data_IF_455310204222
#
_entry.id   IF_455310204222
#
_cell.length_a   1.000
_cell.length_b   1.000
_cell.length_c   1.000
_cell.angle_alpha   90.00
_cell.angle_beta   90.00
_cell.angle_gamma   90.00
#
_symmetry.space_group_name_H-M   'P 1'
#
loop_
_entity.id
_entity.type
_entity.pdbx_description
1 polymer ?
#
# COMPACT_ATOMS: atom_id res chain seq x y z
N UNK A 1 0.34 -33.48 3.77
CA UNK A 1 1.10 -32.39 4.74
C UNK A 1 1.49 -31.50 3.73
N UNK A 2 1.35 -31.05 2.30
CA UNK A 2 1.81 -29.85 1.78
C UNK A 2 1.30 -28.53 2.06
N UNK A 3 -0.17 -28.61 2.28
CA UNK A 3 -0.68 -27.39 2.53
C UNK A 3 -0.17 -26.51 3.41
N UNK A 4 -0.06 -27.03 4.61
CA UNK A 4 0.77 -26.30 5.53
C UNK A 4 2.09 -25.65 5.46
N UNK A 5 2.82 -26.30 4.67
CA UNK A 5 3.57 -25.51 4.16
C UNK A 5 4.03 -24.27 3.20
N UNK A 6 2.84 -24.38 2.26
CA UNK A 6 2.61 -23.82 1.88
C UNK A 6 1.91 -21.84 2.23
N UNK A 7 1.17 -22.26 3.24
CA UNK A 7 1.30 -21.12 4.10
C UNK A 7 2.30 -20.41 5.01
N UNK A 8 2.92 -21.42 5.74
CA UNK A 8 4.19 -20.95 6.22
C UNK A 8 4.91 -20.02 5.38
N UNK A 9 5.52 -20.76 4.09
CA UNK A 9 6.22 -20.04 2.89
C UNK A 9 5.73 -18.58 2.97
N UNK A 10 4.11 -18.77 2.62
CA UNK A 10 3.88 -17.35 1.84
C UNK A 10 3.55 -15.95 3.33
N UNK A 11 3.54 -16.69 4.32
CA UNK A 11 3.42 -15.92 5.23
C UNK A 11 5.03 -15.74 5.75
N UNK A 12 6.30 -16.11 6.44
CA UNK A 12 7.22 -15.47 5.85
C UNK A 12 7.47 -14.78 4.84
N UNK A 13 7.49 -14.84 3.59
CA UNK A 13 7.71 -14.10 2.48
C UNK A 13 6.57 -12.70 2.51
N UNK A 14 5.51 -12.87 3.18
CA UNK A 14 4.75 -11.44 3.40
C UNK A 14 5.75 -10.85 4.45
N UNK A 15 6.00 -11.37 5.88
CA UNK A 15 6.67 -10.75 6.86
C UNK A 15 7.93 -10.18 6.56
N UNK A 16 9.15 -10.87 5.67
CA UNK A 16 10.27 -10.32 5.18
C UNK A 16 9.72 -9.61 4.05
N UNK A 17 9.04 -9.28 3.43
CA UNK A 17 8.74 -7.75 2.18
C UNK A 17 8.55 -6.71 2.99
N UNK A 18 7.37 -7.06 4.80
CA UNK A 18 7.21 -5.95 5.17
C UNK A 18 8.27 -5.50 6.15
N UNK A 19 9.02 -6.20 6.08
CA UNK A 19 10.58 -6.17 6.79
C UNK A 19 11.31 -5.34 5.71
N UNK A 20 11.48 -6.06 4.69
CA UNK A 20 12.52 -4.81 3.77
C UNK A 20 11.93 -3.92 2.92
N UNK A 21 10.28 -3.54 2.86
CA UNK A 21 9.90 -2.54 3.04
C UNK A 21 9.78 -1.46 3.94
N UNK A 22 9.43 -1.92 5.31
CA UNK A 22 10.32 -0.89 6.31
C UNK A 22 11.07 -0.35 6.11
N UNK A 23 12.46 -1.35 6.69
CA UNK A 23 13.66 -1.32 6.32
C UNK A 23 14.11 -0.02 5.14
N UNK A 24 13.09 -0.28 4.25
CA UNK A 24 13.29 0.89 2.85
C UNK A 24 12.84 2.19 3.38
N UNK A 25 11.91 2.35 3.95
CA UNK A 25 10.74 3.21 4.49
C UNK A 25 12.30 3.91 5.88
N UNK A 26 12.78 3.37 6.32
CA UNK A 26 13.69 3.38 7.37
C UNK A 26 15.03 4.41 7.04
N UNK A 27 15.56 3.50 6.04
CA UNK A 27 16.59 4.75 5.04
C UNK A 27 16.49 5.80 4.20
N UNK A 28 14.84 5.79 4.51
CA UNK A 28 14.60 7.40 3.66
C UNK A 28 14.10 7.93 4.97
N UNK A 29 14.05 7.81 6.53
CA UNK A 29 14.37 8.35 7.63
C UNK A 29 15.56 8.93 7.71
N UNK A 30 16.26 7.88 7.83
CA UNK A 30 18.06 8.98 8.20
C UNK A 30 18.26 10.30 7.17
N UNK A 31 17.73 10.65 6.49
CA UNK A 31 18.14 11.74 6.02
C UNK A 31 17.04 12.90 6.92
N UNK A 32 16.31 12.35 8.05
CA UNK A 32 15.46 13.03 8.99
C UNK A 32 16.26 13.06 10.26
N UNK A 33 17.21 12.25 10.43
CA UNK A 33 18.02 12.19 11.65
C UNK A 33 18.64 13.55 11.80
N UNK A 34 19.51 14.38 10.83
CA UNK A 34 19.87 15.34 10.74
C UNK A 34 18.99 16.62 10.80
N UNK A 35 17.61 16.96 10.95
CA UNK A 35 17.12 18.44 11.05
C UNK A 35 16.17 17.86 12.00
N UNK A 36 16.53 17.15 13.43
CA UNK A 36 15.67 17.08 14.60
C UNK A 36 16.59 18.32 15.85
N UNK A 37 16.97 19.12 15.14
CA UNK A 37 17.49 20.24 15.98
C UNK A 37 17.57 22.22 15.21
N UNK A 38 16.89 21.92 14.51
CA UNK A 38 16.52 23.29 13.66
C UNK A 38 14.88 23.25 12.84
N UNK A 39 14.31 24.44 13.33
CA UNK A 39 13.00 24.29 13.04
C UNK A 39 12.21 24.05 11.78
N UNK A 40 11.60 22.98 12.25
CA UNK A 40 10.77 22.51 10.91
C UNK A 40 10.22 23.49 9.81
N UNK A 41 11.54 23.68 8.79
CA UNK A 41 11.01 24.39 6.85
C UNK A 41 10.04 24.03 6.79
N UNK A 42 9.56 24.86 6.17
CA UNK A 42 8.04 24.57 5.01
C UNK A 42 7.76 23.13 4.15
N UNK A 43 8.98 22.99 3.66
CA UNK A 43 9.46 21.72 2.67
C UNK A 43 9.13 20.66 3.52
N UNK A 44 9.92 20.69 4.98
CA UNK A 44 9.85 19.42 5.86
C UNK A 44 8.08 18.61 5.98
N UNK A 45 7.45 19.54 6.67
CA UNK A 45 6.18 19.51 6.57
C UNK A 45 5.33 19.20 5.03
N UNK A 46 5.92 19.44 4.30
CA UNK A 46 5.04 19.17 3.12
C UNK A 46 5.51 17.65 2.40
N UNK A 47 6.70 16.88 3.10
CA UNK A 47 7.46 15.92 2.77
C UNK A 47 6.56 14.68 3.63
N UNK A 48 6.67 15.06 5.05
CA UNK A 48 5.89 14.68 5.65
C UNK A 48 4.76 13.99 5.14
N UNK A 49 3.22 15.38 4.91
CA UNK A 49 2.30 15.25 4.34
C UNK A 49 2.38 14.29 3.12
N UNK A 50 3.30 14.15 2.40
CA UNK A 50 3.23 13.58 1.17
C UNK A 50 3.42 11.88 1.61
N UNK A 51 4.31 11.58 2.30
CA UNK A 51 4.98 9.92 3.19
C UNK A 51 3.88 9.43 3.38
N UNK A 52 3.06 10.28 4.63
CA UNK A 52 1.70 10.13 5.10
C UNK A 52 0.17 9.81 4.21
N UNK A 53 -0.26 10.63 3.47
CA UNK A 53 -0.75 10.14 2.21
C UNK A 53 -0.51 8.89 1.42
N UNK A 54 0.71 8.67 1.12
CA UNK A 54 1.00 7.35 0.39
C UNK A 54 1.36 6.08 0.82
N UNK A 55 1.33 6.17 2.11
CA UNK A 55 1.40 5.06 2.97
C UNK A 55 -0.20 4.94 3.88
N UNK A 56 -0.74 6.29 4.03
CA UNK A 56 -2.40 5.83 4.37
C UNK A 56 -2.85 5.36 3.22
N UNK A 57 -2.60 5.90 2.04
CA UNK A 57 -3.83 4.99 1.04
C UNK A 57 -3.59 3.88 0.42
N UNK A 58 -2.02 3.26 0.69
CA UNK A 58 -1.78 2.41 -0.22
C UNK A 58 -2.37 0.93 1.05
N UNK A 59 -2.17 1.24 2.38
CA UNK A 59 -2.67 0.53 3.41
C UNK A 59 -4.17 0.35 3.13
N UNK A 60 -5.24 1.32 2.99
CA UNK A 60 -6.28 1.52 2.90
C UNK A 60 -6.62 0.87 1.69
N UNK A 61 -5.92 0.77 0.80
CA UNK A 61 -6.47 0.15 -0.62
C UNK A 61 -6.09 -1.39 -0.64
N UNK A 62 -5.11 -1.84 0.03
CA UNK A 62 -5.22 -3.06 0.36
C UNK A 62 -5.87 -3.82 1.38
N UNK A 63 -6.69 -3.33 2.15
CA UNK A 63 -7.07 -3.87 2.59
C UNK A 63 -8.45 -3.94 2.03
N UNK A 64 -8.94 -2.78 1.30
CA UNK A 64 -9.93 -2.60 0.73
C UNK A 64 -10.10 -4.27 -0.59
N UNK A 65 -8.76 -3.92 -0.89
CA UNK A 65 -8.72 -5.44 -2.15
C UNK A 65 -8.74 -6.94 -1.74
N UNK A 66 -8.07 -6.81 -0.20
CA UNK A 66 -8.72 -8.33 0.36
C UNK A 66 -9.63 -8.50 0.28
N UNK A 67 -10.49 -7.71 0.87
CA UNK A 67 -12.14 -7.66 1.00
C UNK A 67 -12.60 -8.42 -0.37
N UNK A 68 -12.66 -7.51 -1.24
CA UNK A 68 -12.90 -7.37 -2.56
C UNK A 68 -12.03 -9.05 -4.12
N UNK A 69 -10.98 -9.08 -3.21
CA UNK A 69 -10.34 -10.65 -3.94
C UNK A 69 -11.22 -11.72 -3.39
N UNK A 70 -11.22 -11.59 -1.85
CA UNK A 70 -11.78 -13.20 -1.82
C UNK A 70 -13.21 -13.17 -1.84
N UNK A 71 -13.60 -12.46 -2.39
CA UNK A 71 -15.24 -12.56 -2.64
C UNK A 71 -14.99 -12.76 -4.57
N UNK A 72 -14.51 -12.00 -5.11
CA UNK A 72 -14.04 -12.32 -6.34
C UNK A 72 -13.53 -13.50 -6.59
N UNK A 73 -12.51 -14.35 -6.08
CA UNK A 73 -12.57 -15.60 -6.13
C UNK A 73 -13.34 -16.04 -5.75
N UNK A 74 -13.86 -16.43 -4.71
CA UNK A 74 -15.21 -17.20 -4.40
C UNK A 74 -15.87 -17.24 -6.01
N UNK A 75 -16.75 -16.03 -5.99
CA UNK A 75 -17.61 -16.10 -6.92
C UNK A 75 -17.41 -16.70 -8.48
N UNK A 76 -15.94 -15.85 -8.72
CA UNK A 76 -15.13 -16.83 -10.29
C UNK A 76 -15.07 -18.36 -9.89
N UNK A 77 -15.24 -18.89 -8.88
CA UNK A 77 -15.09 -20.43 -8.67
C UNK A 77 -16.51 -21.02 -9.13
N UNK A 78 -17.10 -20.20 -8.63
CA UNK A 78 -19.05 -20.65 -8.77
C UNK A 78 -19.32 -20.49 -9.93
N UNK A 79 -19.09 -19.49 -10.71
CA UNK A 79 -20.09 -19.02 -11.90
C UNK A 79 -18.64 -17.98 -12.99
N UNK A 80 -17.66 -19.24 -13.82
CA UNK A 80 -16.94 -17.96 -14.32
C UNK A 80 -17.42 -17.18 -15.43
N UNK A 81 -18.26 -17.62 -16.11
CA UNK A 81 -18.41 -16.72 -16.83
C UNK A 81 -18.66 -15.16 -16.24
N UNK A 82 -18.22 -14.89 -14.83
CA UNK A 82 -18.22 -13.24 -14.40
C UNK A 82 -17.45 -12.80 -14.00
N UNK A 83 -16.00 -13.62 -14.30
CA UNK A 83 -14.80 -13.34 -14.24
C UNK A 83 -14.24 -11.47 -14.60
N UNK A 84 -14.73 -11.43 -15.68
CA UNK A 84 -14.80 -10.16 -16.23
C UNK A 84 -15.18 -8.79 -15.37
N UNK A 85 -16.68 -9.03 -15.05
CA UNK A 85 -17.03 -8.37 -14.46
C UNK A 85 -16.81 -8.19 -12.28
N UNK A 86 -16.45 -9.02 -11.81
CA UNK A 86 -15.78 -9.44 -10.95
C UNK A 86 -14.53 -8.65 -10.98
N UNK A 87 -13.62 -8.50 -11.70
CA UNK A 87 -12.19 -7.83 -11.74
C UNK A 87 -12.59 -6.14 -11.60
N UNK A 88 -13.95 -5.54 -12.18
CA UNK A 88 -13.71 -4.73 -12.20
C UNK A 88 -14.39 -3.94 -10.26
N UNK A 89 -14.50 -4.59 -10.24
CA UNK A 89 -14.97 -4.28 -8.72
C UNK A 89 -13.63 -4.35 -7.87
N UNK A 90 -12.48 -5.35 -7.78
CA UNK A 90 -11.43 -5.30 -7.41
C UNK A 90 -10.43 -4.24 -7.95
N UNK A 91 -10.85 -3.97 -9.45
CA UNK A 91 -9.95 -2.54 -9.69
C UNK A 91 -10.35 -1.00 -9.12
N UNK A 92 -11.77 -1.63 -8.85
CA UNK A 92 -12.50 0.15 -8.27
C UNK A 92 -11.80 0.16 -6.93
N UNK A 93 -11.94 -0.73 -6.03
CA UNK A 93 -10.65 -0.90 -4.57
C UNK A 93 -9.42 -0.26 -4.84
N UNK A 94 -8.75 -0.79 -5.90
CA UNK A 94 -7.45 0.26 -6.13
C UNK A 94 -7.48 1.60 -6.39
N UNK A 95 -8.35 2.47 -6.61
CA UNK A 95 -8.72 3.35 -7.10
C UNK A 95 -7.98 4.32 -5.76
N UNK A 96 -8.26 3.92 -4.53
CA UNK A 96 -7.80 4.81 -3.51
C UNK A 96 -6.51 4.73 -3.34
N UNK A 97 -5.40 4.08 -3.57
CA UNK A 97 -4.39 4.16 -3.86
C UNK A 97 -4.09 4.71 -4.95
N UNK A 98 -4.74 4.88 -6.23
CA UNK A 98 -4.32 6.27 -7.18
C UNK A 98 -4.63 7.42 -6.67
N UNK A 99 -5.71 7.55 -6.43
CA UNK A 99 -5.60 8.75 -5.32
C UNK A 99 -5.38 9.23 -4.77
N UNK A 100 -4.46 8.84 -3.29
CA UNK A 100 -3.34 9.18 -2.49
C UNK A 100 -2.24 9.15 -3.26
N UNK A 101 -2.16 8.55 -4.33
CA UNK A 101 -0.81 8.86 -5.37
C UNK A 101 -0.74 10.28 -6.13
N UNK A 102 -2.07 10.85 -6.49
CA UNK A 102 -2.71 12.26 -7.06
C UNK A 102 -2.34 12.77 -6.24
N UNK A 103 -3.03 12.87 -4.63
CA UNK A 103 -2.83 13.97 -3.93
C UNK A 103 -0.82 14.10 -3.29
N UNK A 104 -0.65 12.95 -2.88
CA UNK A 104 1.22 12.78 -2.76
C UNK A 104 1.55 14.35 -4.14
N UNK A 105 1.59 13.86 -5.28
CA UNK A 105 2.41 14.18 -6.55
C UNK A 105 1.69 15.86 -6.86
N UNK A 106 0.48 16.07 -5.89
CA UNK A 106 -0.16 17.84 -6.12
C UNK A 106 0.67 18.17 -4.93
N UNK A 107 0.58 17.72 -3.59
CA UNK A 107 1.80 18.27 -2.75
C UNK A 107 2.97 18.36 -3.04
N UNK A 108 4.14 17.88 -3.73
CA UNK A 108 5.01 17.64 -4.46
C UNK A 108 5.59 18.63 -5.06
N UNK A 109 4.28 19.15 -5.91
CA UNK A 109 4.68 19.62 -7.36
C UNK A 109 4.23 21.54 -6.77
N UNK A 110 3.74 21.49 -5.57
CA UNK A 110 3.61 22.73 -4.33
C UNK A 110 4.43 23.33 -4.01
N UNK A 111 5.78 22.54 -3.71
CA UNK A 111 7.17 23.40 -3.83
C UNK A 111 7.39 23.52 -4.66
#
# INVERSE_FOLDING_TARGET
MEIKMKYRFAFTLCVLLLLTGLSVGLAGAQEAEAAATVGMTEGAWIALATAATMVGSALAAGWAIVATGVAAAGATAEKPEISGRVLIFVALAEAIAIYGLLIAFMLWTKI
#
